data_IF_077954607903
#
_entry.id   IF_077954607903
#
_cell.length_a   1.000
_cell.length_b   1.000
_cell.length_c   1.000
_cell.angle_alpha   90.00
_cell.angle_beta   90.00
_cell.angle_gamma   90.00
#
_symmetry.space_group_name_H-M   'P 1'
#
loop_
_entity.id
_entity.type
_entity.pdbx_description
1 polymer ?
#
# COMPACT_ATOMS: atom_id res chain seq x y z
N UNK A 1 10.73 -11.33 -13.33
CA UNK A 1 11.69 -10.15 -11.72
C UNK A 1 11.16 -9.25 -11.83
N UNK A 2 10.63 -7.70 -12.24
CA UNK A 2 10.68 -6.92 -11.67
C UNK A 2 9.36 -6.52 -11.36
N UNK A 3 8.12 -7.16 -11.61
CA UNK A 3 7.07 -7.03 -10.84
C UNK A 3 7.19 -7.48 -9.26
N UNK A 4 8.02 -8.71 -9.52
CA UNK A 4 7.88 -8.75 -7.61
C UNK A 4 8.27 -8.05 -7.18
N UNK A 5 9.51 -6.85 -6.95
CA UNK A 5 10.20 -5.94 -6.30
C UNK A 5 9.32 -4.75 -6.03
N UNK A 6 8.58 -4.68 -7.08
CA UNK A 6 7.42 -3.21 -6.82
C UNK A 6 6.59 -3.77 -5.71
N UNK A 7 6.18 -4.72 -5.54
CA UNK A 7 4.94 -5.25 -5.44
C UNK A 7 5.23 -5.56 -3.57
N UNK A 8 6.71 -6.10 -3.60
CA UNK A 8 7.22 -5.69 -2.06
C UNK A 8 7.38 -4.79 -1.63
N UNK A 9 7.78 -3.18 -2.30
CA UNK A 9 7.67 -1.91 -1.79
C UNK A 9 6.47 -1.63 -1.25
N UNK A 10 5.59 -2.26 -2.16
CA UNK A 10 4.04 -1.73 -2.01
C UNK A 10 3.30 -2.56 -0.47
N UNK A 11 3.84 -3.93 -0.31
CA UNK A 11 3.31 -4.88 0.52
C UNK A 11 4.37 -4.64 1.95
N UNK A 12 5.25 -4.04 1.67
CA UNK A 12 6.22 -3.56 3.26
C UNK A 12 5.75 -1.86 3.76
N UNK A 13 5.42 -1.03 2.70
CA UNK A 13 5.28 0.53 2.69
C UNK A 13 3.91 0.34 3.25
N UNK A 14 3.09 -0.09 2.77
CA UNK A 14 1.72 -0.44 3.42
C UNK A 14 1.33 -0.11 4.74
N UNK A 15 1.28 -1.25 5.32
CA UNK A 15 1.88 -1.54 6.71
C UNK A 15 2.12 -0.64 7.65
N UNK A 16 3.17 -0.01 7.19
CA UNK A 16 3.99 0.43 7.41
C UNK A 16 3.41 2.18 7.85
N UNK A 17 2.93 2.17 6.89
CA UNK A 17 2.26 4.04 6.61
C UNK A 17 0.74 3.98 7.33
N UNK A 18 0.27 2.81 6.78
CA UNK A 18 -1.09 2.60 7.30
C UNK A 18 -1.21 2.12 8.91
N UNK A 19 -0.19 1.73 9.42
CA UNK A 19 -0.27 1.57 10.99
C UNK A 19 0.07 2.64 11.77
N UNK A 20 0.29 3.91 11.14
CA UNK A 20 0.36 4.80 11.95
C UNK A 20 -0.92 5.30 12.04
N UNK A 21 -1.70 5.33 10.69
CA UNK A 21 -3.01 5.82 11.21
C UNK A 21 -3.91 5.08 11.95
N UNK A 22 -3.89 3.70 11.83
CA UNK A 22 -4.77 2.27 12.82
C UNK A 22 -4.33 2.86 14.02
N UNK A 23 -2.98 3.15 14.25
CA UNK A 23 -2.57 3.38 15.92
C UNK A 23 -3.07 4.60 16.13
N UNK A 24 -3.20 5.85 15.35
CA UNK A 24 -3.99 6.87 15.89
C UNK A 24 -5.47 6.21 15.96
N UNK A 25 -6.19 6.01 14.99
CA UNK A 25 -7.84 5.05 15.18
C UNK A 25 -7.79 4.65 16.65
N UNK A 26 -6.88 3.71 16.95
CA UNK A 26 -6.94 2.92 18.10
C UNK A 26 -6.83 3.81 19.58
N UNK A 27 -6.06 5.05 19.22
CA UNK A 27 -5.71 5.72 20.57
C UNK A 27 -7.08 6.96 20.55
N UNK A 28 -8.40 6.83 19.53
CA UNK A 28 -9.48 7.42 19.68
C UNK A 28 -10.58 6.78 19.84
N UNK A 29 -10.36 5.80 19.35
CA UNK A 29 -11.68 5.01 19.63
C UNK A 29 -11.33 3.67 20.76
N UNK A 30 -9.97 3.25 21.10
CA UNK A 30 -10.10 2.52 21.96
C UNK A 30 -10.31 0.93 21.51
N UNK A 31 -9.84 0.88 20.41
CA UNK A 31 -10.35 -0.41 19.46
C UNK A 31 -9.31 -0.47 18.53
N UNK A 32 -8.73 -1.88 18.15
CA UNK A 32 -7.70 -1.82 16.96
C UNK A 32 -8.52 -2.49 15.76
N UNK A 33 -8.57 -1.46 14.68
CA UNK A 33 -9.52 -1.96 13.77
C UNK A 33 -8.57 -2.57 12.10
N UNK A 34 -7.57 -3.13 12.54
CA UNK A 34 -6.66 -3.11 11.40
C UNK A 34 -7.44 -3.84 10.51
N UNK A 35 -8.69 -4.78 10.21
CA UNK A 35 -8.98 -5.70 9.04
C UNK A 35 -9.75 -4.68 8.50
N UNK A 36 -10.19 -3.88 8.89
CA UNK A 36 -11.00 -2.50 8.25
C UNK A 36 -10.20 -1.59 7.47
N UNK A 37 -9.22 -0.82 7.89
CA UNK A 37 -8.79 -0.62 7.24
C UNK A 37 -7.77 -1.07 6.27
N UNK A 38 -6.97 -2.55 5.95
CA UNK A 38 -6.74 -3.04 5.30
C UNK A 38 -7.85 -3.96 4.40
N UNK A 39 -8.92 -4.20 4.79
CA UNK A 39 -9.86 -4.06 3.77
C UNK A 39 -10.53 -3.47 2.63
N UNK A 40 -10.66 -2.19 3.31
CA UNK A 40 -10.64 -0.89 2.71
C UNK A 40 -9.80 -0.50 1.42
N UNK A 41 -8.61 -0.26 2.27
CA UNK A 41 -7.05 -0.46 0.86
C UNK A 41 -6.84 -1.07 -0.06
N UNK A 42 -7.50 -2.31 -0.02
CA UNK A 42 -7.34 -3.47 -0.58
C UNK A 42 -8.81 -3.34 -1.52
N UNK A 43 -9.80 -3.18 -1.09
CA UNK A 43 -10.70 -2.85 -2.38
C UNK A 43 -10.79 -1.60 -3.11
N UNK A 44 -10.07 -0.95 -3.29
CA UNK A 44 -9.30 0.37 -4.48
C UNK A 44 -8.28 -0.38 -5.06
N UNK A 45 -7.44 -0.65 -4.03
CA UNK A 45 -6.09 -1.38 -4.83
C UNK A 45 -6.32 -2.46 -5.76
N UNK A 46 -7.18 -3.37 -5.53
CA UNK A 46 -7.54 -4.69 -6.53
C UNK A 46 -8.19 -4.43 -7.69
N UNK A 47 -9.19 -3.42 -8.08
CA UNK A 47 -9.60 -2.89 -9.22
C UNK A 47 -9.08 -1.51 -9.50
N UNK A 48 -7.80 -0.82 -9.31
CA UNK A 48 -7.15 -0.10 -9.76
C UNK A 48 -5.89 -0.66 -11.40
N UNK A 49 -5.17 -2.16 -10.10
CA UNK A 49 -4.49 -2.80 -10.81
C UNK A 49 -5.53 -3.50 -12.05
N UNK A 50 -6.47 -3.70 -12.14
CA UNK A 50 -7.14 -3.93 -13.62
C UNK A 50 -7.43 -3.24 -14.25
N UNK A 51 -7.85 -2.08 -13.98
CA UNK A 51 -7.85 -0.65 -14.46
C UNK A 51 -6.53 -0.12 -15.63
N UNK A 52 -5.61 -0.65 -14.97
CA UNK A 52 -3.98 -0.54 -15.59
C UNK A 52 -3.77 -1.37 -16.76
N UNK A 53 -4.00 -2.96 -15.96
CA UNK A 53 -3.91 -3.74 -17.26
C UNK A 53 -4.83 -3.21 -18.25
N UNK A 54 -5.85 -2.90 -18.17
CA UNK A 54 -6.83 -2.71 -19.33
C UNK A 54 -6.95 -1.56 -20.25
N UNK A 55 -6.33 -0.79 -19.41
CA UNK A 55 -5.25 0.52 -20.15
C UNK A 55 -4.03 0.03 -21.54
N UNK A 56 -3.02 -1.09 -20.77
CA UNK A 56 -2.40 -1.42 -21.13
C UNK A 56 -2.96 -2.42 -22.76
N UNK A 57 -3.80 -3.03 -22.57
CA UNK A 57 -4.51 -3.86 -23.62
C UNK A 57 -4.83 -3.53 -24.59
N UNK A 58 -5.50 -1.98 -24.49
CA UNK A 58 -6.08 -0.38 -25.23
C UNK A 58 -4.76 -0.06 -25.84
N UNK A 59 -3.66 0.05 -25.71
CA UNK A 59 -3.03 0.78 -26.19
C UNK A 59 -2.00 -0.15 -27.32
N UNK A 60 -2.47 -1.35 -26.74
CA UNK A 60 -1.56 -2.45 -27.68
C UNK A 60 -2.17 -2.63 -28.97
N UNK A 61 -3.69 -2.59 -28.85
CA UNK A 61 -4.40 -2.18 -29.94
C UNK A 61 -3.88 -1.05 -31.05
N UNK A 62 -3.69 0.09 -30.45
CA UNK A 62 -3.29 1.25 -31.02
C UNK A 62 -1.99 0.88 -31.82
N UNK A 63 -1.02 0.21 -31.13
CA UNK A 63 -0.09 0.31 -31.59
C UNK A 63 0.10 -0.76 -32.87
N UNK A 64 -0.91 -1.41 -33.02
CA UNK A 64 -1.48 -2.35 -34.03
C UNK A 64 -0.14 -3.82 -33.46
N UNK A 65 -0.12 -4.02 -32.42
CA UNK A 65 0.65 -4.86 -31.81
C UNK A 65 -0.39 -6.38 -32.53
N UNK A 66 0.60 -7.04 -33.42
CA UNK A 66 0.09 -8.46 -33.53
C UNK A 66 0.78 -9.83 -33.03
N UNK A 67 0.66 -10.45 -32.56
CA UNK A 67 1.05 -11.48 -31.99
C UNK A 67 1.29 -12.49 -32.94
N UNK A 68 0.98 -13.02 -33.82
CA UNK A 68 1.13 -13.75 -34.97
C UNK A 68 2.00 -13.38 -36.17
N UNK A 69 3.00 -12.06 -35.83
CA UNK A 69 3.87 -11.77 -36.80
C UNK A 69 5.61 -12.14 -35.90
N UNK A 70 5.29 -12.30 -34.65
CA UNK A 70 6.61 -12.82 -33.64
C UNK A 70 7.79 -11.73 -34.26
N UNK A 71 8.70 -12.47 -34.59
CA UNK A 71 10.06 -11.34 -35.19
C UNK A 71 10.32 -10.71 -36.24
N UNK A 72 9.23 -10.45 -37.22
CA UNK A 72 8.23 -9.86 -38.29
C UNK A 72 8.08 -8.55 -37.82
N UNK A 73 8.17 -8.23 -36.46
CA UNK A 73 7.28 -6.49 -36.30
C UNK A 73 8.40 -5.67 -36.72
N UNK A 74 7.46 -4.41 -37.11
CA UNK A 74 8.10 -3.23 -37.27
C UNK A 74 9.38 -2.95 -36.34
N UNK A 75 10.74 -2.52 -36.25
CA UNK A 75 10.89 -1.52 -35.02
C UNK A 75 10.85 -1.03 -34.32
N UNK A 76 9.85 -0.04 -35.26
CA UNK A 76 8.97 1.06 -34.14
C UNK A 76 7.79 0.52 -33.47
N UNK A 77 7.54 -0.54 -33.63
CA UNK A 77 6.59 -0.72 -32.53
C UNK A 77 7.25 -1.12 -31.35
N UNK A 78 8.47 -1.60 -30.96
CA UNK A 78 9.24 -2.76 -29.94
C UNK A 78 9.34 -1.11 -29.31
N UNK A 79 10.00 -0.34 -29.86
CA UNK A 79 10.60 1.20 -29.21
C UNK A 79 8.80 1.95 -28.78
N UNK A 80 7.53 1.51 -29.52
CA UNK A 80 7.01 2.26 -28.81
C UNK A 80 6.23 1.67 -27.25
N UNK A 81 6.05 0.79 -27.59
CA UNK A 81 6.18 -0.18 -26.35
C UNK A 81 7.03 -0.43 -25.43
N UNK A 82 8.10 -0.02 -25.44
CA UNK A 82 9.21 -0.02 -24.35
C UNK A 82 8.62 1.77 -23.73
N UNK A 83 8.64 2.69 -24.62
CA UNK A 83 8.43 3.81 -24.13
C UNK A 83 7.04 3.80 -23.09
N UNK A 84 5.83 3.25 -23.64
CA UNK A 84 4.66 3.20 -23.41
C UNK A 84 5.22 2.65 -21.40
N UNK A 85 5.62 1.56 -21.51
CA UNK A 85 6.33 0.61 -20.39
C UNK A 85 7.00 1.58 -19.04
N UNK A 86 7.97 2.37 -20.12
CA UNK A 86 8.35 3.27 -18.96
C UNK A 86 7.64 4.60 -18.62
N UNK A 87 6.77 5.81 -19.99
CA UNK A 87 5.85 6.00 -19.34
C UNK A 87 5.18 6.28 -18.17
N UNK A 88 4.37 5.21 -17.83
CA UNK A 88 3.36 4.33 -16.91
C UNK A 88 4.29 4.04 -15.96
N UNK A 89 5.25 3.64 -15.54
CA UNK A 89 6.18 3.98 -14.46
C UNK A 89 7.01 5.44 -14.02
N UNK A 90 6.97 5.95 -15.18
CA UNK A 90 7.34 7.50 -14.70
C UNK A 90 6.66 8.14 -14.01
N UNK A 91 5.24 8.08 -14.69
CA UNK A 91 4.15 8.58 -14.38
C UNK A 91 3.57 8.17 -12.61
N UNK A 92 3.63 7.15 -12.44
CA UNK A 92 3.38 5.97 -11.07
C UNK A 92 4.29 6.95 -10.05
N UNK A 93 5.86 6.65 -10.28
CA UNK A 93 6.82 7.29 -9.78
C UNK A 93 6.40 8.74 -9.11
N UNK A 94 6.16 9.67 -10.08
CA UNK A 94 5.82 10.75 -9.82
C UNK A 94 4.70 11.28 -8.97
N UNK A 95 3.86 10.52 -9.29
CA UNK A 95 2.25 10.22 -7.95
C UNK A 95 2.67 9.91 -6.82
N UNK A 96 3.84 8.85 -6.40
CA UNK A 96 4.49 8.59 -5.43
C UNK A 96 5.35 9.14 -4.49
N UNK A 97 6.13 10.04 -5.19
CA UNK A 97 6.86 11.18 -4.59
C UNK A 97 6.10 12.14 -3.96
N UNK A 98 4.75 12.49 -5.10
CA UNK A 98 3.96 13.50 -4.24
C UNK A 98 3.28 13.17 -2.86
N UNK A 99 2.66 11.91 -3.11
CA UNK A 99 2.10 10.91 -2.02
C UNK A 99 3.13 11.11 -0.95
N UNK A 100 3.53 10.98 -1.02
CA UNK A 100 5.37 11.32 0.53
C UNK A 100 5.83 12.20 0.57
N UNK A 101 5.32 13.46 0.09
CA UNK A 101 5.66 14.60 0.08
C UNK A 101 4.40 15.52 1.18
N UNK A 102 3.11 15.22 1.08
CA UNK A 102 1.90 15.39 1.36
C UNK A 102 1.51 14.32 2.85
N UNK A 103 2.45 12.90 2.92
CA UNK A 103 2.38 12.41 4.19
C UNK A 103 2.79 13.64 5.13
N UNK A 104 1.41 13.52 6.51
CA UNK A 104 1.86 14.39 7.48
C UNK A 104 2.47 13.83 8.51
N UNK A 105 2.44 12.34 8.74
CA UNK A 105 3.05 11.79 10.31
C UNK A 105 4.54 11.81 10.06
N UNK A 106 5.53 12.89 10.16
CA UNK A 106 6.70 13.26 9.93
C UNK A 106 7.49 13.78 11.73
N UNK A 107 8.32 13.18 12.34
CA UNK A 107 9.25 13.74 13.48
C UNK A 107 8.63 13.27 14.49
N UNK A 108 8.53 14.73 15.20
CA UNK A 108 7.74 14.53 16.25
C UNK A 108 6.38 14.16 16.99
N UNK A 109 5.61 14.27 15.49
CA UNK A 109 4.12 14.15 15.68
C UNK A 109 4.23 12.35 15.63
N UNK A 110 5.45 11.56 15.04
CA UNK A 110 5.05 10.14 14.89
C UNK A 110 6.07 9.33 16.27
N UNK A 111 6.61 10.32 16.78
CA UNK A 111 7.31 10.15 18.16
C UNK A 111 6.50 10.22 19.54
N UNK A 112 5.47 11.33 19.33
CA UNK A 112 4.22 11.60 20.19
C UNK A 112 3.46 9.93 19.91
N UNK A 113 2.54 9.78 18.56
CA UNK A 113 2.23 8.90 18.24
C UNK A 113 2.38 7.52 19.59
N UNK A 114 3.83 7.15 19.21
CA UNK A 114 4.62 5.82 19.39
C UNK A 114 4.45 5.93 21.21
N UNK A 115 4.83 7.13 21.55
CA UNK A 115 4.79 6.89 23.25
C UNK A 115 3.29 6.71 23.55
N UNK A 116 2.16 6.87 23.03
CA UNK A 116 1.05 7.50 23.28
C UNK A 116 0.83 5.78 23.50
N UNK A 117 0.61 4.94 22.29
CA UNK A 117 0.48 3.81 21.50
C UNK A 117 0.65 2.41 22.81
N UNK A 118 2.17 2.93 22.89
CA UNK A 118 2.88 2.15 24.25
C UNK A 118 1.90 2.24 25.63
N UNK A 119 1.90 2.92 26.28
CA UNK A 119 1.29 3.58 27.27
C UNK A 119 0.23 3.45 27.21
N UNK A 120 -0.72 2.70 25.94
CA UNK A 120 -1.81 2.52 26.25
C UNK A 120 -1.75 1.10 26.37
N UNK A 121 -1.13 0.15 25.49
CA UNK A 121 -0.90 -1.20 25.49
C UNK A 121 -0.27 -1.45 27.23
N UNK A 122 0.41 -1.19 27.92
CA UNK A 122 0.60 -1.07 29.26
C UNK A 122 -0.24 -1.33 29.87
N UNK A 123 -0.94 -0.03 29.98
CA UNK A 123 -2.41 -0.19 30.55
C UNK A 123 -3.35 -1.31 30.55
N UNK A 124 -3.46 -1.58 29.13
CA UNK A 124 -4.32 -2.94 29.01
C UNK A 124 -3.78 -4.46 29.57
N UNK A 125 -2.30 -4.44 29.42
CA UNK A 125 -1.95 -6.06 29.43
C UNK A 125 -1.61 -5.28 31.65
N UNK A 126 -1.39 -4.36 32.33
CA UNK A 126 -1.81 -4.26 33.37
C UNK A 126 -3.13 -4.69 33.66
N UNK A 127 -4.27 -4.24 33.41
CA UNK A 127 -5.69 -4.82 33.44
C UNK A 127 -6.04 -6.18 33.27
N UNK A 128 -5.48 -6.51 32.22
CA UNK A 128 -5.33 -7.88 32.13
C UNK A 128 -5.04 -8.75 33.06
N UNK A 129 -3.40 -8.51 33.67
CA UNK A 129 -3.03 -9.46 34.65
C UNK A 129 -4.06 -9.21 35.87
N UNK A 130 -4.35 -8.16 36.23
CA UNK A 130 -5.05 -7.60 37.68
C UNK A 130 -6.58 -8.55 37.40
N UNK A 131 -7.65 -9.06 36.11
CA UNK A 131 -8.20 -9.59 36.09
C UNK A 131 -8.47 -11.20 35.80
N UNK A 132 -6.77 -11.82 35.36
CA UNK A 132 -6.70 -13.10 35.56
C UNK A 132 -5.98 -13.37 36.87
N UNK A 133 -5.47 -12.58 37.77
CA UNK A 133 -5.43 -13.18 39.48
C UNK A 133 -6.88 -12.79 40.33
N UNK A 134 -7.97 -12.31 39.72
CA UNK A 134 -9.16 -11.89 40.18
C UNK A 134 -10.09 -13.53 40.25
N UNK A 135 -9.46 -14.35 38.79
CA UNK A 135 -10.72 -15.31 38.18
C UNK A 135 -9.63 -16.68 38.70
N UNK A 136 -8.28 -16.70 39.26
CA UNK A 136 -7.16 -17.75 39.74
C UNK A 136 -8.01 -17.77 41.22
N UNK A 137 -8.41 -16.81 41.70
CA UNK A 137 -8.79 -17.05 43.43
C UNK A 137 -11.01 -17.26 43.41
N UNK A 138 -11.42 -17.99 42.49
CA UNK A 138 -12.50 -18.11 42.70
C UNK A 138 -12.78 -19.35 42.03
#
# INVERSE_FOLDING_TARGET
MAVGGAMLMVGLYGPLIGGNVIDQDELETGQRREALYVGASSLVLIPMQQIVGSIVAVVLIIVNYDENLGFYQEPSVLVGIRFLTFFIIFIGGIFTLISIKLYPFKGEVLVTLKKNIMALHAKKEAVAKSNQESFSKT
#
